data_IF_005287148181
#
_entry.id   IF_005287148181
#
_cell.length_a   1.000
_cell.length_b   1.000
_cell.length_c   1.000
_cell.angle_alpha   90.00
_cell.angle_beta   90.00
_cell.angle_gamma   90.00
#
_symmetry.space_group_name_H-M   'P 1'
#
loop_
_entity.id
_entity.type
_entity.pdbx_description
1 polymer ?
#
# COMPACT_ATOMS: atom_id res chain seq x y z
N UNK A 1 -5.08 70.57 27.26
CA UNK A 1 -4.80 69.92 26.48
C UNK A 1 -6.06 68.79 26.62
N UNK A 2 -6.63 68.71 25.36
CA UNK A 2 -7.81 67.52 25.23
C UNK A 2 -7.29 66.06 25.43
N UNK A 3 -7.52 64.82 26.30
CA UNK A 3 -7.30 64.08 26.10
C UNK A 3 -7.94 62.66 25.66
N UNK A 4 -8.97 62.99 25.31
CA UNK A 4 -10.46 61.96 25.02
C UNK A 4 -9.58 60.82 23.36
N UNK A 5 -8.72 61.10 22.18
CA UNK A 5 -8.61 60.20 21.24
C UNK A 5 -7.53 59.71 21.57
N UNK A 6 -6.53 59.55 22.42
CA UNK A 6 -5.66 58.79 22.34
C UNK A 6 -5.82 57.28 23.45
N UNK A 7 -5.69 56.60 21.69
CA UNK A 7 -5.79 55.07 21.81
C UNK A 7 -5.10 54.47 22.80
N UNK A 8 -5.09 54.80 24.14
CA UNK A 8 -4.14 53.77 25.27
C UNK A 8 -3.77 52.48 24.86
N UNK A 9 -2.98 51.97 24.16
CA UNK A 9 -2.90 50.17 25.04
C UNK A 9 -2.07 50.56 26.39
N UNK A 10 -2.88 49.61 26.84
CA UNK A 10 -1.83 49.62 28.46
C UNK A 10 -0.62 48.86 28.61
N UNK A 11 0.10 49.80 29.64
CA UNK A 11 1.79 49.41 29.64
C UNK A 11 1.73 48.14 29.76
N UNK A 12 2.11 47.14 29.18
CA UNK A 12 2.04 45.36 29.26
C UNK A 12 1.12 44.91 28.87
N UNK A 13 0.30 45.74 27.60
CA UNK A 13 -0.56 44.76 27.20
C UNK A 13 -0.13 43.83 25.78
N UNK A 14 0.77 44.47 25.61
CA UNK A 14 1.11 44.17 23.75
C UNK A 14 0.28 45.15 23.07
N UNK A 15 1.15 45.80 22.40
CA UNK A 15 0.25 46.93 21.11
C UNK A 15 -0.87 46.01 20.47
N UNK A 16 -1.92 47.13 20.02
CA UNK A 16 -2.97 46.28 19.06
C UNK A 16 -1.67 46.04 17.65
N UNK A 17 -2.33 44.39 17.11
CA UNK A 17 -1.55 44.25 16.05
C UNK A 17 -1.83 45.09 14.77
N UNK A 18 -1.08 45.60 14.44
CA UNK A 18 -1.19 46.45 13.19
C UNK A 18 -2.33 45.33 12.03
N UNK A 19 -2.47 46.09 11.06
CA UNK A 19 -3.52 45.58 9.62
C UNK A 19 -2.64 44.24 9.27
N UNK A 20 -1.38 44.55 8.68
CA UNK A 20 -0.67 43.83 8.13
C UNK A 20 0.01 42.72 9.18
N UNK A 21 -0.08 43.05 10.39
CA UNK A 21 0.52 41.76 11.40
C UNK A 21 -0.84 40.84 11.42
N UNK A 22 -2.27 41.03 11.47
CA UNK A 22 -3.42 39.98 11.43
C UNK A 22 -3.24 39.66 10.31
N UNK A 23 -3.14 40.64 9.27
CA UNK A 23 -3.19 39.80 7.80
C UNK A 23 -2.68 38.41 7.57
N UNK A 24 -0.86 38.80 8.11
CA UNK A 24 -0.07 37.74 8.36
C UNK A 24 -0.54 36.60 8.61
N UNK A 25 -1.10 36.64 10.04
CA UNK A 25 -1.28 36.00 11.33
C UNK A 25 -2.41 34.88 10.66
N UNK A 26 -3.55 35.96 10.11
CA UNK A 26 -4.31 34.80 9.25
C UNK A 26 -4.04 34.23 7.57
N UNK A 27 -3.11 34.29 7.48
CA UNK A 27 -2.74 33.38 6.04
C UNK A 27 -1.76 32.23 6.86
N UNK A 28 -0.96 32.62 8.11
CA UNK A 28 -0.16 31.23 8.23
C UNK A 28 -1.25 30.30 9.01
N UNK A 29 -2.45 30.46 9.12
CA UNK A 29 -3.51 30.22 10.50
C UNK A 29 -4.46 29.29 9.13
N UNK A 30 -4.35 30.04 7.59
CA UNK A 30 -4.75 29.30 6.45
C UNK A 30 -3.58 28.36 5.43
N UNK A 31 -2.78 28.41 6.31
CA UNK A 31 -1.54 27.54 5.67
C UNK A 31 -1.26 25.89 6.67
N UNK A 32 -1.84 26.57 7.69
CA UNK A 32 -1.60 25.53 8.71
C UNK A 32 -2.89 24.69 8.71
N UNK A 33 -3.90 25.15 8.30
CA UNK A 33 -4.88 24.00 8.34
C UNK A 33 -5.15 23.50 6.55
N UNK A 34 -4.27 24.44 5.86
CA UNK A 34 -4.56 23.18 4.79
C UNK A 34 -3.22 22.46 5.05
N UNK A 35 -2.01 22.11 5.50
CA UNK A 35 -1.61 21.60 5.90
C UNK A 35 -1.91 20.10 6.39
N UNK A 36 -2.92 20.19 6.67
CA UNK A 36 -3.66 18.71 7.45
C UNK A 36 -2.84 18.29 8.55
N UNK A 37 -1.77 19.10 9.47
CA UNK A 37 -0.85 18.58 10.08
C UNK A 37 0.33 18.24 10.00
N UNK A 38 0.09 18.08 8.58
CA UNK A 38 1.48 17.76 7.96
C UNK A 38 2.90 18.57 8.52
N UNK A 39 3.84 18.26 8.75
CA UNK A 39 5.04 18.64 9.02
C UNK A 39 6.32 18.38 8.04
N UNK A 40 6.24 19.39 6.74
CA UNK A 40 7.10 19.19 5.97
C UNK A 40 8.84 19.86 6.51
N UNK A 41 9.84 18.58 6.71
CA UNK A 41 11.34 18.62 6.74
C UNK A 41 11.79 19.87 6.25
N UNK A 42 12.86 20.29 6.59
CA UNK A 42 14.15 20.73 5.83
C UNK A 42 15.46 20.17 5.20
N UNK A 43 15.43 20.56 4.55
CA UNK A 43 16.50 20.17 3.24
C UNK A 43 17.87 19.37 4.05
N UNK A 44 17.93 20.19 5.17
CA UNK A 44 19.30 20.29 5.91
C UNK A 44 18.90 19.35 7.36
N UNK A 45 17.87 18.83 7.56
CA UNK A 45 17.70 17.89 8.63
C UNK A 45 17.86 16.55 8.08
N UNK A 46 18.76 15.66 8.43
CA UNK A 46 19.12 14.16 8.22
C UNK A 46 17.99 13.91 7.93
N UNK A 47 17.65 12.75 7.15
CA UNK A 47 16.32 12.03 6.68
C UNK A 47 16.70 10.90 7.84
N UNK A 48 16.32 11.58 9.44
CA UNK A 48 15.73 10.50 10.10
C UNK A 48 14.39 9.52 9.71
N UNK A 49 14.38 8.00 9.92
CA UNK A 49 13.63 7.24 9.59
C UNK A 49 11.92 7.40 10.05
N UNK A 50 11.78 8.46 10.99
CA UNK A 50 10.76 9.16 11.60
C UNK A 50 10.13 10.17 10.27
N UNK A 51 11.26 11.11 9.95
CA UNK A 51 10.77 12.15 8.93
C UNK A 51 10.69 11.31 7.67
N UNK A 52 11.07 10.37 7.09
CA UNK A 52 10.26 9.14 5.67
C UNK A 52 8.97 8.76 6.48
N UNK A 53 8.65 8.63 7.68
CA UNK A 53 7.02 8.32 7.90
C UNK A 53 6.07 9.35 7.67
N UNK A 54 7.00 10.49 8.54
CA UNK A 54 6.03 11.78 8.36
C UNK A 54 5.46 12.46 6.94
N UNK A 55 6.78 12.51 5.80
CA UNK A 55 6.30 12.67 4.52
C UNK A 55 5.69 10.95 3.70
N UNK A 56 5.24 10.49 4.62
CA UNK A 56 4.29 9.21 3.89
C UNK A 56 3.21 10.17 2.21
N UNK A 57 2.82 11.26 2.55
CA UNK A 57 1.75 11.75 1.33
C UNK A 57 2.42 12.16 0.22
N UNK A 58 3.54 13.08 0.89
CA UNK A 58 4.29 13.72 -0.39
C UNK A 58 5.65 14.07 -0.45
N UNK A 59 6.74 12.78 -0.81
CA UNK A 59 7.90 12.72 -0.18
C UNK A 59 9.17 13.80 -1.07
N UNK A 60 8.49 14.55 -2.25
CA UNK A 60 8.78 15.23 -3.01
C UNK A 60 9.14 17.36 -2.40
N UNK A 61 8.44 16.82 -1.60
CA UNK A 61 7.63 18.94 -0.66
C UNK A 61 9.03 18.87 0.25
N UNK A 62 9.84 19.65 0.34
CA UNK A 62 10.74 19.77 1.42
C UNK A 62 11.26 21.21 1.88
N UNK A 63 11.36 22.14 2.77
CA UNK A 63 11.86 23.45 2.96
C UNK A 63 13.26 23.59 3.03
N UNK A 64 13.45 24.47 1.91
CA UNK A 64 15.10 24.89 1.81
C UNK A 64 15.39 25.65 3.28
N UNK A 65 16.55 25.99 3.61
CA UNK A 65 17.28 26.74 4.35
C UNK A 65 16.94 28.39 4.64
N UNK A 66 16.07 28.61 3.50
CA UNK A 66 15.33 29.97 4.03
C UNK A 66 14.15 29.78 4.38
N UNK A 67 13.49 28.47 4.41
CA UNK A 67 12.01 28.19 4.47
C UNK A 67 10.79 28.29 3.75
N UNK A 68 11.41 28.30 2.45
CA UNK A 68 10.40 28.45 1.66
C UNK A 68 10.09 26.87 0.74
N UNK A 69 8.87 26.80 0.46
CA UNK A 69 8.70 25.05 -0.11
C UNK A 69 9.37 25.02 -1.44
N UNK A 70 9.43 23.79 -1.53
CA UNK A 70 10.73 23.52 -2.60
C UNK A 70 10.27 21.79 -3.10
N UNK A 71 9.63 21.88 -4.51
CA UNK A 71 9.55 20.44 -4.89
C UNK A 71 10.89 19.94 -5.61
N UNK A 72 11.69 18.74 -4.90
CA UNK A 72 12.43 18.72 -5.41
C UNK A 72 12.99 17.36 -7.00
N UNK A 73 11.98 17.08 -7.38
CA UNK A 73 10.90 16.68 -8.11
C UNK A 73 11.11 17.70 -9.40
N UNK A 74 10.92 18.94 -9.60
CA UNK A 74 10.45 19.28 -10.58
C UNK A 74 11.72 20.88 -10.52
N UNK A 75 12.57 20.80 -9.38
CA UNK A 75 13.16 22.02 -8.69
C UNK A 75 12.59 23.21 -9.06
N UNK A 76 11.18 23.35 -8.42
CA UNK A 76 10.11 24.93 -8.54
C UNK A 76 10.05 25.15 -6.80
N UNK A 77 9.98 26.66 -6.82
CA UNK A 77 10.07 26.88 -5.25
C UNK A 77 8.81 27.53 -5.04
N UNK A 78 8.22 27.52 -3.99
CA UNK A 78 6.85 27.73 -4.03
C UNK A 78 6.16 28.83 -2.72
N UNK A 79 5.34 29.82 -2.59
CA UNK A 79 5.31 30.40 -2.00
C UNK A 79 4.24 30.37 -0.54
N UNK A 80 3.54 29.29 -0.71
CA UNK A 80 2.25 28.75 0.24
C UNK A 80 2.19 27.80 -0.37
N UNK A 81 1.74 26.84 0.72
CA UNK A 81 0.88 25.57 0.51
C UNK A 81 0.13 24.92 -0.57
N UNK A 82 -1.32 26.29 -1.05
CA UNK A 82 -1.75 26.37 -2.00
C UNK A 82 -1.26 26.31 -3.32
N UNK A 83 -0.08 26.92 -3.53
CA UNK A 83 1.07 26.55 -4.72
C UNK A 83 1.47 25.21 -4.59
N UNK A 84 1.88 24.53 -3.82
CA UNK A 84 2.19 23.19 -3.65
C UNK A 84 0.89 22.39 -4.41
N UNK A 85 -0.09 22.59 -4.17
CA UNK A 85 -1.22 21.43 -4.20
C UNK A 85 -1.63 22.11 -5.65
N UNK A 86 -1.36 23.08 -5.95
CA UNK A 86 -1.80 23.39 -7.35
C UNK A 86 -0.64 23.04 -8.56
N UNK A 87 0.76 23.08 -7.34
CA UNK A 87 1.56 22.21 -8.67
C UNK A 87 1.88 20.71 -8.21
N UNK A 88 1.58 19.84 -7.65
CA UNK A 88 1.18 18.91 -7.75
C UNK A 88 -0.04 18.06 -8.29
N UNK A 89 -1.08 19.12 -8.54
CA UNK A 89 -2.11 18.48 -9.53
C UNK A 89 -1.68 19.13 -10.94
N UNK A 90 -0.61 19.85 -11.12
CA UNK A 90 -0.11 19.96 -12.48
C UNK A 90 0.61 19.01 -12.99
N UNK A 91 0.00 19.37 -14.77
CA UNK A 91 0.45 18.38 -15.65
C UNK A 91 2.23 17.88 -16.05
N UNK A 92 3.24 18.94 -15.10
CA UNK A 92 4.57 19.37 -15.22
C UNK A 92 4.84 18.40 -14.32
N UNK A 93 4.36 18.40 -12.88
CA UNK A 93 4.84 17.70 -11.43
C UNK A 93 4.56 16.31 -12.21
N UNK A 94 4.09 15.43 -12.54
CA UNK A 94 2.77 14.49 -13.19
C UNK A 94 3.53 13.94 -14.23
N UNK A 95 4.32 14.39 -14.93
CA UNK A 95 5.42 14.07 -16.31
C UNK A 95 6.73 14.11 -15.56
N UNK A 96 7.32 14.88 -14.39
CA UNK A 96 8.41 14.50 -14.49
C UNK A 96 8.32 13.57 -13.13
N UNK A 97 7.16 13.16 -11.97
CA UNK A 97 7.31 11.66 -11.99
C UNK A 97 6.81 10.44 -12.40
N UNK A 98 6.22 10.75 -13.65
CA UNK A 98 6.58 9.61 -14.65
C UNK A 98 8.01 9.38 -15.36
N UNK A 99 8.61 10.63 -15.64
CA UNK A 99 9.99 10.42 -15.82
C UNK A 99 10.94 9.89 -15.37
N UNK A 100 10.75 9.94 -13.83
CA UNK A 100 11.42 9.87 -12.81
C UNK A 100 11.69 8.26 -12.32
N UNK A 101 9.70 7.98 -12.06
CA UNK A 101 9.55 6.69 -12.45
C UNK A 101 9.88 5.86 -13.19
N UNK A 102 10.18 6.06 -14.79
CA UNK A 102 10.38 5.96 -15.86
C UNK A 102 12.20 5.95 -15.70
N UNK A 103 12.84 6.53 -15.33
CA UNK A 103 14.51 6.05 -15.05
C UNK A 103 14.33 5.24 -14.12
N UNK A 104 13.58 5.14 -12.62
CA UNK A 104 14.07 3.91 -11.91
C UNK A 104 14.10 2.25 -12.42
N UNK A 105 12.52 2.90 -13.70
CA UNK A 105 11.98 1.12 -14.18
C UNK A 105 12.50 1.46 -15.61
N UNK A 106 13.46 1.86 -16.13
CA UNK A 106 14.51 1.96 -17.00
C UNK A 106 14.86 -0.23 -16.58
N UNK A 107 15.00 -0.08 -15.57
CA UNK A 107 15.37 -1.21 -14.83
C UNK A 107 14.03 -2.18 -14.98
N UNK A 108 12.95 -2.25 -15.14
CA UNK A 108 11.79 -2.56 -15.01
C UNK A 108 10.58 -2.19 -15.61
N UNK A 109 10.32 -2.26 -17.28
CA UNK A 109 9.61 -1.52 -18.16
C UNK A 109 7.95 -1.99 -17.07
N UNK A 110 7.16 -1.17 -17.22
CA UNK A 110 6.05 -0.70 -17.86
C UNK A 110 5.21 0.56 -17.71
N UNK A 111 4.56 1.35 -18.72
CA UNK A 111 3.81 2.21 -18.54
C UNK A 111 2.64 1.62 -17.92
N UNK A 112 2.13 2.20 -17.02
CA UNK A 112 0.88 1.95 -16.34
C UNK A 112 -0.11 1.96 -17.21
N UNK A 113 -1.15 1.09 -17.59
CA UNK A 113 -1.72 1.25 -18.53
C UNK A 113 -3.21 1.79 -18.27
N UNK A 114 -4.20 2.41 -19.27
CA UNK A 114 -5.24 3.38 -18.54
C UNK A 114 -6.11 2.46 -18.00
N UNK A 115 -6.03 1.01 -18.36
CA UNK A 115 -6.99 -0.47 -17.78
C UNK A 115 -6.42 -0.74 -16.43
N UNK A 116 -4.98 -0.73 -16.02
CA UNK A 116 -4.71 -0.83 -15.06
C UNK A 116 -4.81 0.11 -14.14
N UNK A 117 -4.97 1.76 -14.08
CA UNK A 117 -5.71 2.39 -13.53
C UNK A 117 -7.02 2.02 -13.08
N UNK A 118 -7.31 1.56 -14.20
CA UNK A 118 -9.06 1.29 -13.89
C UNK A 118 -9.46 0.39 -12.85
N UNK A 119 -8.36 -0.95 -13.30
CA UNK A 119 -8.43 -1.55 -12.28
C UNK A 119 -8.25 -1.35 -10.64
N UNK A 120 -7.20 -0.86 -10.61
CA UNK A 120 -6.30 -0.51 -9.21
C UNK A 120 -7.73 0.35 -8.61
N UNK A 121 -8.80 1.05 -9.02
CA UNK A 121 -10.01 2.23 -8.60
C UNK A 121 -11.04 0.84 -8.20
N UNK A 122 -11.19 -0.01 -9.50
CA UNK A 122 -12.04 -1.11 -8.66
C UNK A 122 -11.78 -1.76 -7.69
N UNK A 123 -10.46 -2.14 -7.90
CA UNK A 123 -10.02 -2.82 -6.57
C UNK A 123 -10.23 -2.55 -4.92
N UNK A 124 -9.72 -0.45 -5.10
CA UNK A 124 -10.01 0.07 -4.26
C UNK A 124 -11.66 0.26 -3.59
N UNK A 125 -12.42 0.17 -4.64
CA UNK A 125 -13.93 0.16 -4.15
C UNK A 125 -13.77 -1.14 -3.76
N UNK A 126 -13.62 -2.16 -4.18
CA UNK A 126 -14.00 -3.66 -3.75
C UNK A 126 -13.12 -3.76 -2.07
N UNK A 127 -12.04 -3.57 -2.20
CA UNK A 127 -11.63 -3.59 -0.59
C UNK A 127 -12.50 -2.94 0.73
N UNK A 128 -13.36 -1.85 0.32
CA UNK A 128 -14.31 -1.25 1.08
C UNK A 128 -15.95 -2.33 1.41
N UNK A 129 -15.43 -3.17 0.55
CA UNK A 129 -16.88 -4.19 0.28
C UNK A 129 -16.91 -5.71 1.19
N UNK A 130 -15.20 -5.96 1.38
CA UNK A 130 -14.81 -7.41 1.79
C UNK A 130 -15.70 -7.40 3.16
N UNK A 131 -16.49 -8.70 3.32
CA UNK A 131 -17.18 -8.96 4.72
C UNK A 131 -16.10 -9.74 5.26
N UNK A 132 -16.08 -9.34 6.28
CA UNK A 132 -15.26 -10.24 7.68
C UNK A 132 -16.14 -10.71 8.70
N UNK A 133 -15.79 -11.93 8.55
CA UNK A 133 -17.34 -13.28 9.76
C UNK A 133 -16.42 -13.66 10.53
N UNK A 134 -15.03 -13.33 10.58
CA UNK A 134 -14.13 -13.48 11.68
C UNK A 134 -13.85 -15.43 12.09
N UNK A 135 -14.41 -16.11 11.06
CA UNK A 135 -14.18 -17.38 11.16
C UNK A 135 -13.05 -17.83 10.42
N UNK A 136 -12.13 -18.41 11.00
CA UNK A 136 -11.15 -19.20 10.68
C UNK A 136 -11.15 -20.70 9.72
N UNK A 137 -11.14 -20.99 8.44
CA UNK A 137 -12.07 -21.96 8.07
C UNK A 137 -11.21 -23.44 8.33
N UNK A 138 -11.37 -24.46 8.50
CA UNK A 138 -10.99 -25.95 9.07
C UNK A 138 -9.84 -26.16 7.83
N UNK A 139 -7.82 -26.41 8.02
CA UNK A 139 -7.56 -26.97 7.71
C UNK A 139 -6.62 -27.77 7.84
N UNK A 140 -6.31 -28.81 6.65
CA UNK A 140 -5.29 -29.86 7.52
C UNK A 140 -3.95 -29.89 6.39
N UNK A 141 -2.77 -29.47 7.10
CA UNK A 141 -1.43 -30.00 6.21
C UNK A 141 -0.82 -31.44 6.66
N UNK A 142 -0.39 -31.63 5.39
CA UNK A 142 0.43 -32.86 5.15
C UNK A 142 1.53 -32.66 5.17
N UNK A 143 2.50 -32.90 5.28
CA UNK A 143 4.07 -33.48 4.40
C UNK A 143 4.24 -33.97 3.64
N UNK A 144 4.41 -33.96 2.52
CA UNK A 144 4.27 -35.42 1.74
C UNK A 144 5.75 -35.65 0.53
N UNK A 145 5.80 -36.83 0.35
CA UNK A 145 7.18 -36.84 -0.87
C UNK A 145 6.66 -37.29 -2.24
N UNK A 146 7.05 -36.82 -3.08
CA UNK A 146 6.67 -37.48 -4.86
C UNK A 146 7.19 -38.81 -4.56
N UNK A 147 6.48 -39.90 -5.38
CA UNK A 147 7.08 -41.38 -5.24
C UNK A 147 8.12 -41.38 -6.22
N UNK A 148 8.25 -40.78 -6.96
CA UNK A 148 8.97 -40.95 -8.66
C UNK A 148 10.23 -39.52 -8.31
N UNK A 149 10.00 -38.10 -8.25
CA UNK A 149 11.23 -37.85 -7.84
C UNK A 149 11.82 -37.64 -6.19
N UNK A 150 11.12 -38.08 -5.55
CA UNK A 150 10.81 -38.39 -3.78
C UNK A 150 11.73 -36.97 -3.08
N UNK A 151 11.26 -35.49 -4.29
CA UNK A 151 10.98 -33.99 -3.49
C UNK A 151 10.43 -34.09 -2.73
N UNK A 152 10.59 -33.62 -1.87
CA UNK A 152 9.49 -32.78 -0.39
C UNK A 152 8.25 -32.05 -0.79
N UNK A 153 7.33 -31.92 -0.29
CA UNK A 153 6.00 -31.19 -0.74
C UNK A 153 5.42 -31.18 0.70
N UNK A 154 4.19 -30.18 0.18
CA UNK A 154 3.47 -29.64 0.93
C UNK A 154 2.31 -30.30 0.29
N UNK A 155 0.87 -30.63 0.92
CA UNK A 155 -0.52 -30.92 0.64
C UNK A 155 -1.39 -30.26 1.33
N UNK A 156 -2.13 -29.45 1.30
CA UNK A 156 -3.10 -28.79 2.38
C UNK A 156 -4.65 -28.86 1.32
N UNK A 157 -5.63 -29.19 2.49
CA UNK A 157 -7.07 -29.80 2.71
C UNK A 157 -6.99 -27.85 3.68
N UNK A 158 -8.12 -27.11 2.92
CA UNK A 158 -8.89 -26.28 4.05
C UNK A 158 -10.23 -26.56 3.41
N UNK A 159 -11.24 -26.68 4.02
CA UNK A 159 -12.31 -26.62 3.99
C UNK A 159 -13.05 -25.45 4.68
N UNK A 160 -14.10 -25.19 4.08
CA UNK A 160 -14.80 -24.33 3.80
C UNK A 160 -16.77 -24.33 4.18
N UNK A 161 -16.99 -24.22 5.55
CA UNK A 161 -18.08 -24.41 6.00
C UNK A 161 -19.27 -23.23 5.80
N UNK A 162 -20.26 -23.75 4.84
CA UNK A 162 -21.23 -22.57 4.15
C UNK A 162 -20.68 -21.00 3.91
N UNK A 163 -19.51 -21.11 2.99
CA UNK A 163 -19.07 -20.13 2.34
C UNK A 163 -20.68 -19.18 1.43
N UNK A 164 -21.20 -18.66 2.14
CA UNK A 164 -21.82 -17.19 1.78
C UNK A 164 -21.26 -17.21 0.13
N UNK A 165 -21.98 -17.40 -1.28
CA UNK A 165 -21.55 -16.35 -2.22
C UNK A 165 -20.93 -15.09 -2.42
N UNK A 166 -19.83 -14.76 -2.47
CA UNK A 166 -19.27 -13.41 -2.69
C UNK A 166 -19.66 -12.90 -3.44
N UNK A 167 -20.04 -11.30 -2.97
CA UNK A 167 -20.36 -10.61 -4.06
C UNK A 167 -19.56 -9.96 -5.53
N UNK A 168 -18.50 -10.21 -5.13
CA UNK A 168 -17.59 -10.25 -5.95
C UNK A 168 -17.19 -11.26 -7.34
N UNK A 169 -18.09 -12.21 -7.36
CA UNK A 169 -18.14 -13.31 -8.10
C UNK A 169 -16.73 -13.72 -8.41
N UNK A 170 -16.50 -13.86 -7.26
CA UNK A 170 -15.44 -15.11 -6.50
C UNK A 170 -15.78 -16.09 -6.11
N UNK A 171 -15.63 -17.50 -7.50
CA UNK A 171 -16.33 -18.15 -6.39
C UNK A 171 -15.66 -19.59 -6.29
N UNK A 172 -14.47 -19.12 -5.76
CA UNK A 172 -13.29 -20.08 -5.45
C UNK A 172 -12.06 -19.02 -4.51
N UNK A 173 -11.60 -20.05 -3.53
CA UNK A 173 -10.37 -19.23 -2.53
C UNK A 173 -9.38 -19.27 -3.54
N UNK A 174 -8.33 -17.91 -3.21
CA UNK A 174 -6.93 -17.44 -3.74
C UNK A 174 -5.85 -17.96 -2.50
N UNK A 175 -4.68 -18.32 -3.22
CA UNK A 175 -3.43 -18.71 -2.72
C UNK A 175 -2.24 -17.89 -3.42
N UNK A 176 -1.78 -17.31 -2.29
CA UNK A 176 -0.53 -16.26 -2.72
C UNK A 176 0.93 -16.90 -2.26
N UNK A 177 2.11 -16.76 -2.57
CA UNK A 177 3.36 -16.84 -1.95
C UNK A 177 3.89 -15.62 -1.32
N UNK A 178 3.74 -15.57 -0.37
CA UNK A 178 4.43 -13.98 0.24
C UNK A 178 5.60 -14.16 1.03
N UNK A 179 6.78 -13.62 0.69
CA UNK A 179 7.82 -13.24 1.94
C UNK A 179 7.70 -12.18 3.39
N UNK A 180 8.22 -12.61 4.32
CA UNK A 180 8.09 -12.24 5.60
C UNK A 180 8.60 -10.26 5.29
N UNK A 181 9.68 -10.22 4.43
CA UNK A 181 9.82 -9.23 4.17
C UNK A 181 8.69 -8.05 3.98
N UNK A 182 7.88 -8.42 3.49
CA UNK A 182 6.41 -7.65 3.12
C UNK A 182 5.71 -7.39 4.58
N UNK A 183 5.85 -7.80 5.47
CA UNK A 183 5.49 -7.67 6.80
C UNK A 183 5.50 -6.87 7.59
N UNK A 184 4.55 -5.60 8.42
CA UNK A 184 5.41 -4.54 8.92
C UNK A 184 6.49 -5.17 10.50
N UNK A 185 6.27 -6.29 10.79
CA UNK A 185 6.64 -6.63 11.89
C UNK A 185 7.59 -7.47 12.13
N UNK A 186 8.34 -8.16 10.78
CA UNK A 186 9.03 -9.61 10.78
C UNK A 186 10.17 -9.44 9.80
N UNK A 187 11.37 -9.29 10.31
CA UNK A 187 13.16 -9.60 9.54
C UNK A 187 13.50 -10.60 9.34
N UNK A 188 12.60 -11.94 9.16
CA UNK A 188 13.27 -13.16 8.67
C UNK A 188 13.21 -13.23 7.52
N UNK A 189 14.06 -14.50 7.32
CA UNK A 189 13.48 -14.59 5.65
C UNK A 189 13.07 -16.19 5.51
N UNK A 190 11.95 -15.89 5.90
CA UNK A 190 10.65 -17.45 5.91
C UNK A 190 9.63 -16.86 4.68
N UNK A 191 9.32 -17.74 4.05
CA UNK A 191 8.12 -17.83 2.93
C UNK A 191 6.27 -18.26 3.29
N UNK A 192 6.16 -17.45 3.14
CA UNK A 192 3.93 -18.01 4.07
C UNK A 192 3.14 -18.05 2.48
N UNK A 193 2.54 -19.18 2.40
CA UNK A 193 1.63 -19.12 1.84
C UNK A 193 0.14 -19.03 2.31
N UNK A 194 -0.24 -17.67 2.19
CA UNK A 194 -2.17 -17.38 2.18
C UNK A 194 -2.80 -17.77 1.48
N UNK A 195 -4.12 -18.13 2.24
CA UNK A 195 -5.10 -18.93 1.47
C UNK A 195 -6.39 -17.49 1.67
N UNK A 196 -6.91 -17.27 0.80
CA UNK A 196 -7.76 -15.98 1.20
C UNK A 196 -9.19 -16.60 0.37
N UNK A 197 -10.34 -16.17 1.19
CA UNK A 197 -11.40 -16.17 0.77
C UNK A 197 -12.29 -15.55 1.35
N UNK A 198 -13.22 -15.24 0.84
CA UNK A 198 -14.71 -14.03 1.55
C UNK A 198 -15.34 -14.78 1.93
N UNK A 199 -16.25 -15.04 2.77
CA UNK A 199 -15.75 -13.94 4.39
C UNK A 199 -15.19 -14.29 5.27
N UNK A 200 -14.61 -15.50 5.36
CA UNK A 200 -13.69 -16.10 6.06
C UNK A 200 -12.39 -15.00 6.16
N UNK A 201 -11.70 -15.57 7.34
CA UNK A 201 -10.29 -15.25 7.63
C UNK A 201 -9.29 -15.70 7.06
N UNK A 202 -8.61 -15.24 6.09
CA UNK A 202 -7.43 -15.29 5.25
C UNK A 202 -6.32 -16.49 6.27
N UNK A 203 -5.97 -17.57 6.04
CA UNK A 203 -4.75 -18.11 6.67
C UNK A 203 -3.46 -18.12 5.90
N UNK A 204 -2.52 -17.76 7.05
CA UNK A 204 -1.41 -18.37 6.96
C UNK A 204 -0.38 -19.10 7.17
N UNK A 205 0.41 -20.12 6.19
CA UNK A 205 1.35 -21.00 6.58
C UNK A 205 2.59 -20.91 6.31
N UNK A 206 3.80 -20.98 7.25
CA UNK A 206 5.36 -20.96 6.62
C UNK A 206 5.70 -22.02 6.08
N UNK A 207 6.50 -21.75 5.23
CA UNK A 207 7.17 -22.33 4.08
C UNK A 207 8.75 -22.18 4.31
N UNK A 208 9.44 -23.53 4.38
CA UNK A 208 10.99 -23.60 3.53
C UNK A 208 10.91 -22.39 2.36
N UNK A 209 12.51 -21.93 2.86
CA UNK A 209 12.67 -20.88 1.60
C UNK A 209 13.51 -21.44 0.63
N UNK A 210 12.98 -22.28 -0.14
CA UNK A 210 12.92 -23.30 -1.40
C UNK A 210 12.50 -22.73 -2.32
N UNK A 211 13.05 -23.33 -3.48
CA UNK A 211 12.31 -23.30 -4.93
C UNK A 211 11.23 -24.05 -4.90
N UNK A 212 10.15 -23.99 -5.82
CA UNK A 212 9.31 -24.91 -6.24
C UNK A 212 9.65 -25.33 -7.16
N UNK A 213 9.00 -26.57 -7.20
CA UNK A 213 9.14 -27.34 -8.64
C UNK A 213 8.55 -27.26 -9.75
N UNK A 214 8.54 -26.43 -10.91
CA UNK A 214 7.38 -25.69 -11.68
C UNK A 214 7.34 -27.08 -12.95
N UNK A 215 8.09 -27.96 -12.90
CA UNK A 215 7.96 -29.17 -13.89
C UNK A 215 6.84 -30.26 -13.35
N UNK A 216 6.38 -30.21 -12.29
CA UNK A 216 5.26 -31.21 -11.49
C UNK A 216 4.41 -31.29 -13.02
N UNK A 217 3.72 -32.35 -13.08
CA UNK A 217 2.14 -32.27 -13.58
C UNK A 217 1.09 -31.50 -13.10
N UNK A 218 0.37 -30.66 -13.70
CA UNK A 218 -0.38 -30.08 -13.17
C UNK A 218 -1.64 -30.71 -12.90
N UNK A 219 -1.87 -30.35 -11.00
CA UNK A 219 -2.78 -30.78 -10.05
C UNK A 219 -4.09 -30.19 -10.73
N UNK A 220 -4.15 -29.12 -10.77
CA UNK A 220 -5.41 -28.81 -11.16
C UNK A 220 -6.31 -29.23 -12.56
N UNK A 221 -7.40 -29.50 -12.52
CA UNK A 221 -7.76 -30.47 -13.72
C UNK A 221 -8.96 -29.63 -14.30
N UNK A 222 -9.44 -28.27 -13.83
CA UNK A 222 -10.97 -27.90 -13.54
C UNK A 222 -10.85 -26.78 -14.94
N UNK A 223 -9.51 -27.03 -15.95
CA UNK A 223 -9.45 -25.57 -16.63
C UNK A 223 -9.75 -24.51 -16.84
N UNK A 224 -10.41 -24.18 -15.57
CA UNK A 224 -10.83 -22.66 -15.13
C UNK A 224 -9.94 -21.63 -15.51
N UNK A 225 -9.54 -20.23 -15.90
CA UNK A 225 -8.89 -19.17 -15.93
C UNK A 225 -8.20 -19.13 -14.24
N UNK A 226 -7.23 -19.14 -14.15
CA UNK A 226 -6.55 -18.63 -12.75
C UNK A 226 -6.13 -17.39 -12.90
N UNK A 227 -5.32 -16.72 -11.90
CA UNK A 227 -5.05 -15.72 -11.58
C UNK A 227 -3.94 -15.60 -11.70
N UNK A 228 -2.80 -16.67 -11.44
CA UNK A 228 -1.61 -16.87 -11.71
C UNK A 228 -1.17 -18.41 -12.34
N UNK A 229 -0.32 -18.09 -12.52
CA UNK A 229 0.18 -19.89 -12.60
C UNK A 229 0.51 -20.69 -11.84
N UNK A 230 0.38 -20.37 -10.63
CA UNK A 230 0.91 -20.81 -9.06
C UNK A 230 -0.73 -21.54 -8.74
N UNK A 231 -1.90 -20.59 -8.76
CA UNK A 231 -3.13 -20.91 -8.67
C UNK A 231 -3.79 -22.18 -9.97
N UNK A 232 -3.03 -21.73 -11.22
CA UNK A 232 -3.37 -22.81 -12.19
C UNK A 232 -2.81 -24.56 -11.97
N UNK A 233 -1.57 -24.23 -11.64
CA UNK A 233 -0.82 -25.54 -11.50
C UNK A 233 -0.83 -26.58 -10.14
N UNK A 234 -1.09 -25.37 -9.07
CA UNK A 234 -0.97 -26.27 -7.61
C UNK A 234 -2.14 -26.61 -6.63
N UNK A 235 -3.39 -25.55 -7.63
CA UNK A 235 -4.71 -25.00 -6.61
C UNK A 235 -5.63 -26.20 -7.00
N UNK A 236 -6.68 -27.04 -6.31
CA UNK A 236 -7.88 -27.57 -6.99
C UNK A 236 -9.18 -26.72 -6.02
N UNK A 237 -10.16 -26.77 -6.63
CA UNK A 237 -11.26 -26.42 -6.17
C UNK A 237 -12.25 -27.13 -6.00
N UNK A 238 -12.75 -28.01 -5.31
CA UNK A 238 -13.63 -28.47 -4.63
C UNK A 238 -14.89 -28.24 -4.62
N UNK A 239 -15.95 -27.52 -5.51
CA UNK A 239 -17.19 -26.55 -5.32
C UNK A 239 -18.25 -27.54 -4.24
N UNK A 240 -18.18 -28.58 -4.88
CA UNK A 240 -19.60 -29.65 -3.67
C UNK A 240 -19.29 -29.57 -2.39
N UNK A 241 -18.10 -30.35 -2.30
CA UNK A 241 -17.36 -30.09 -0.94
C UNK A 241 -17.02 -28.98 -0.13
N UNK A 242 -16.71 -27.85 -0.80
CA UNK A 242 -16.29 -26.25 -0.47
C UNK A 242 -15.12 -26.57 -0.01
N UNK A 243 -13.88 -27.24 -0.68
CA UNK A 243 -12.87 -27.81 -0.03
C UNK A 243 -11.94 -27.18 -1.38
N UNK A 244 -10.44 -26.49 -0.87
CA UNK A 244 -9.80 -26.30 -1.62
C UNK A 244 -8.51 -27.62 -0.96
N UNK A 245 -7.75 -27.81 -2.41
CA UNK A 245 -6.91 -28.47 -2.20
C UNK A 245 -5.64 -28.00 -3.00
N UNK A 246 -4.30 -27.74 -1.73
CA UNK A 246 -3.68 -27.33 -2.26
C UNK A 246 -2.16 -28.28 -2.15
N UNK A 247 -1.15 -28.36 -3.05
CA UNK A 247 -0.04 -29.61 -3.07
C UNK A 247 0.69 -28.59 -4.27
N UNK A 248 2.03 -29.09 -3.39
CA UNK A 248 3.58 -28.58 -4.67
C UNK A 248 4.56 -29.23 -3.67
N UNK A 249 5.34 -29.44 -4.76
CA UNK A 249 6.94 -29.88 -4.24
C UNK A 249 7.97 -28.85 -4.24
N UNK A 250 9.15 -28.74 -3.64
CA UNK A 250 10.65 -28.35 -3.54
C UNK A 250 11.11 -29.18 -4.23
N UNK A 251 12.00 -28.03 -4.86
CA UNK A 251 13.63 -28.24 -5.53
C UNK A 251 14.38 -28.81 -4.36
N UNK A 252 15.30 -29.88 -4.90
CA UNK A 252 16.18 -30.25 -3.73
C UNK A 252 17.65 -29.60 -3.75
#
# INVERSE_FOLDING_TARGET
MDYQNRAGSKKGSGGIASSSQENLHRRKQVEDLLKDGEEVPYSFQGISKEDEELSKKNPYIYKNHAGRLVCKLCNTIHMSWTSVERHLEGKKHGLNLIRRGGTTSSQQQDAVSPEELKFKKTVEQLRSQIKDNGIVPNYQVAKVRDPTTNSRGIAMRVIYTNPEPSEDGGDRPYVRIMSSLEFTREESDKKYLIIAFEPFKAIAIEIPNEEILTNSAAFNTSGAKSVDDFNSKFTYWDEDNQTLYVQFFFKD
#
